data_IF_793514395939
#
_entry.id   IF_793514395939
#
_cell.length_a   1.000
_cell.length_b   1.000
_cell.length_c   1.000
_cell.angle_alpha   90.00
_cell.angle_beta   90.00
_cell.angle_gamma   90.00
#
_symmetry.space_group_name_H-M   'P 1'
#
loop_
_entity.id
_entity.type
_entity.pdbx_description
1 polymer ?
#
# COMPACT_ATOMS: atom_id res chain seq x y z
N UNK A 1 6.56 -63.38 25.49
CA UNK A 1 6.03 -62.39 24.68
C UNK A 1 5.55 -61.11 25.35
N UNK A 2 5.79 -60.38 25.42
CA UNK A 2 5.07 -59.14 26.59
C UNK A 2 4.34 -58.02 25.67
N UNK A 3 2.88 -58.15 26.30
CA UNK A 3 1.84 -57.32 25.76
C UNK A 3 1.97 -55.74 26.45
N UNK A 4 2.24 -54.35 25.61
CA UNK A 4 2.29 -53.27 26.32
C UNK A 4 1.16 -52.80 26.12
N UNK A 5 0.96 -51.88 27.76
CA UNK A 5 -0.46 -51.59 27.69
C UNK A 5 -0.28 -50.21 27.42
N UNK A 6 -1.07 -49.65 27.05
CA UNK A 6 -1.72 -48.75 26.14
C UNK A 6 -2.01 -47.37 27.35
N UNK A 7 -1.53 -46.07 27.60
CA UNK A 7 -1.71 -45.40 28.25
C UNK A 7 -2.99 -44.91 27.98
N UNK A 8 -3.96 -44.87 29.38
CA UNK A 8 -5.21 -44.25 29.64
C UNK A 8 -4.78 -43.00 30.01
N UNK A 9 -4.95 -41.99 29.45
CA UNK A 9 -4.90 -40.63 30.00
C UNK A 9 -6.25 -40.44 31.46
N UNK A 10 -5.17 -39.92 32.43
CA UNK A 10 -5.75 -39.51 33.45
C UNK A 10 -7.61 -38.75 33.75
N UNK A 11 -8.38 -39.38 34.08
CA UNK A 11 -9.38 -39.01 34.44
C UNK A 11 -10.16 -37.97 35.55
N UNK A 12 -9.26 -36.86 34.92
CA UNK A 12 -9.22 -35.42 35.81
C UNK A 12 -9.55 -34.04 34.59
N UNK A 13 -9.49 -34.68 33.82
CA UNK A 13 -10.12 -33.26 32.68
C UNK A 13 -11.20 -33.68 31.61
N UNK A 14 -12.32 -33.91 32.81
CA UNK A 14 -13.27 -33.91 31.74
C UNK A 14 -14.96 -33.30 32.64
N UNK A 15 -14.36 -32.31 34.17
CA UNK A 15 -15.66 -31.60 34.54
C UNK A 15 -15.27 -30.45 34.56
N UNK A 16 -14.14 -29.22 34.16
CA UNK A 16 -13.99 -28.08 34.05
C UNK A 16 -14.74 -27.16 32.83
N UNK A 17 -15.60 -28.60 31.71
CA UNK A 17 -16.49 -27.56 30.88
C UNK A 17 -17.72 -27.38 31.28
N UNK A 18 -17.96 -26.90 32.58
CA UNK A 18 -19.50 -26.74 32.97
C UNK A 18 -19.38 -25.38 34.24
N UNK A 19 -18.84 -24.26 33.60
CA UNK A 19 -18.60 -23.09 34.56
C UNK A 19 -18.05 -21.93 33.28
N UNK A 20 -19.46 -21.90 32.69
CA UNK A 20 -19.54 -20.94 32.08
C UNK A 20 -19.56 -19.54 32.47
N UNK A 21 -18.84 -18.99 33.17
CA UNK A 21 -18.20 -17.42 33.57
C UNK A 21 -18.40 -16.85 32.00
N UNK A 22 -19.79 -15.77 32.36
CA UNK A 22 -19.86 -14.95 31.17
C UNK A 22 -18.91 -14.02 30.83
N UNK A 23 -17.83 -14.56 29.90
CA UNK A 23 -17.03 -13.44 29.86
C UNK A 23 -16.99 -12.43 28.85
N UNK A 24 -17.26 -11.35 29.47
CA UNK A 24 -17.37 -9.85 29.38
C UNK A 24 -16.81 -9.71 28.04
N UNK A 25 -16.74 -10.07 26.61
CA UNK A 25 -16.19 -10.15 25.29
C UNK A 25 -15.97 -8.45 25.47
N UNK A 26 -14.20 -8.40 25.39
CA UNK A 26 -13.66 -6.87 25.75
C UNK A 26 -14.31 -6.14 24.73
N UNK A 27 -14.29 -4.48 25.03
CA UNK A 27 -15.66 -3.87 23.87
C UNK A 27 -14.13 -3.59 22.55
N UNK A 28 -13.28 -4.21 22.04
CA UNK A 28 -12.60 -4.16 21.01
C UNK A 28 -13.44 -5.33 20.45
N UNK A 29 -13.19 -6.71 20.89
CA UNK A 29 -13.67 -7.70 20.42
C UNK A 29 -15.64 -7.53 19.63
N UNK A 30 -16.15 -6.81 20.29
CA UNK A 30 -17.47 -6.15 20.34
C UNK A 30 -17.49 -5.35 19.06
N UNK A 31 -16.38 -4.55 19.21
CA UNK A 31 -16.23 -3.44 17.71
C UNK A 31 -15.81 -4.26 16.29
N UNK A 32 -15.27 -5.44 16.85
CA UNK A 32 -14.69 -6.27 15.83
C UNK A 32 -15.88 -7.25 15.05
N UNK A 33 -16.04 -7.68 16.16
CA UNK A 33 -17.66 -8.74 15.46
C UNK A 33 -18.79 -7.88 14.54
N UNK A 34 -18.98 -6.62 15.17
CA UNK A 34 -19.75 -5.61 14.57
C UNK A 34 -18.92 -5.61 12.83
N UNK A 35 -17.77 -5.41 13.01
CA UNK A 35 -17.32 -5.30 11.69
C UNK A 35 -17.33 -6.68 10.67
N UNK A 36 -16.71 -7.46 11.53
CA UNK A 36 -17.07 -8.88 10.64
C UNK A 36 -18.41 -9.14 9.88
N UNK A 37 -19.11 -8.36 10.17
CA UNK A 37 -20.85 -8.61 10.12
C UNK A 37 -21.36 -7.21 8.72
N UNK A 38 -20.36 -6.35 8.66
CA UNK A 38 -20.67 -5.23 8.06
C UNK A 38 -19.57 -4.60 6.80
N UNK A 39 -18.30 -4.60 7.47
CA UNK A 39 -17.67 -3.63 6.70
C UNK A 39 -17.05 -4.91 6.06
N UNK A 40 -16.52 -6.08 6.38
CA UNK A 40 -15.64 -6.97 5.82
C UNK A 40 -16.58 -7.61 4.59
N UNK A 41 -17.70 -7.77 4.67
CA UNK A 41 -18.57 -8.56 3.87
C UNK A 41 -18.48 -7.21 2.40
N UNK A 42 -18.51 -5.98 2.65
CA UNK A 42 -18.48 -4.37 2.16
C UNK A 42 -17.28 -4.91 1.12
N UNK A 43 -15.89 -5.05 2.24
CA UNK A 43 -14.69 -4.85 1.25
C UNK A 43 -14.61 -5.92 0.60
N UNK A 44 -15.31 -7.42 0.63
CA UNK A 44 -14.83 -8.53 0.08
C UNK A 44 -15.89 -8.17 -1.43
N UNK A 45 -16.81 -7.52 -1.22
CA UNK A 45 -17.94 -7.54 -2.51
C UNK A 45 -17.22 -6.56 -3.51
N UNK A 46 -16.78 -5.15 -2.55
CA UNK A 46 -16.00 -4.25 -3.47
C UNK A 46 -15.23 -4.62 -4.12
N UNK A 47 -14.31 -5.46 -3.48
CA UNK A 47 -12.83 -6.38 -4.28
C UNK A 47 -13.64 -7.23 -5.29
N UNK A 48 -14.92 -8.09 -4.81
CA UNK A 48 -15.32 -8.77 -5.96
C UNK A 48 -15.45 -8.38 -7.09
N UNK A 49 -16.19 -7.08 -6.95
CA UNK A 49 -16.89 -6.07 -8.36
C UNK A 49 -16.23 -5.73 -8.74
N UNK A 50 -15.19 -4.78 -7.75
CA UNK A 50 -14.62 -3.80 -9.11
C UNK A 50 -13.33 -4.42 -9.47
N UNK A 51 -12.80 -5.68 -9.64
CA UNK A 51 -11.40 -5.87 -9.48
C UNK A 51 -10.69 -5.11 -8.64
N UNK A 52 -9.21 -4.88 -9.00
CA UNK A 52 -8.30 -4.17 -7.75
C UNK A 52 -8.45 -2.82 -8.66
N UNK A 53 -8.99 -1.91 -7.90
CA UNK A 53 -9.06 -1.11 -8.23
C UNK A 53 -7.41 -0.49 -8.43
N UNK A 54 -7.00 -0.01 -9.56
CA UNK A 54 -5.57 0.96 -9.19
C UNK A 54 -6.02 2.03 -10.27
N UNK A 55 -6.45 3.03 -9.06
CA UNK A 55 -6.57 4.44 -9.42
C UNK A 55 -5.75 4.74 -8.83
N UNK A 56 -4.52 5.36 -9.23
CA UNK A 56 -3.61 6.46 -8.70
C UNK A 56 -3.61 7.60 -8.50
N UNK A 57 -3.86 8.04 -7.21
CA UNK A 57 -3.71 9.17 -6.77
C UNK A 57 -3.06 9.76 -6.32
N UNK A 58 -2.10 10.87 -6.92
CA UNK A 58 -0.95 11.47 -6.51
C UNK A 58 -1.23 12.10 -5.07
N UNK A 59 -0.36 12.18 -4.06
CA UNK A 59 -0.16 13.27 -3.29
C UNK A 59 -0.56 14.96 -3.37
N UNK A 60 -1.15 15.60 -3.05
CA UNK A 60 -1.01 16.88 -3.45
C UNK A 60 -0.06 17.59 -2.49
N UNK A 61 0.91 18.27 -3.54
CA UNK A 61 2.31 18.63 -3.42
C UNK A 61 1.70 19.83 -2.37
N UNK A 62 2.92 20.02 -0.82
CA UNK A 62 2.49 21.32 -0.40
C UNK A 62 3.42 22.67 -1.53
N UNK A 63 2.82 23.56 -1.02
CA UNK A 63 3.57 24.61 -1.87
C UNK A 63 4.49 25.62 -1.06
N UNK A 64 5.02 24.95 0.42
CA UNK A 64 5.96 24.71 1.28
C UNK A 64 6.90 23.59 0.92
N UNK A 65 8.24 24.54 0.41
CA UNK A 65 8.96 23.55 -0.61
C UNK A 65 10.09 22.45 0.91
N UNK A 66 10.02 23.27 2.10
CA UNK A 66 10.63 22.67 3.14
C UNK A 66 9.18 21.46 3.84
N UNK A 67 8.30 21.51 3.64
CA UNK A 67 7.46 20.97 3.92
C UNK A 67 6.96 19.40 2.84
N UNK A 68 7.04 19.63 1.57
CA UNK A 68 7.32 19.12 0.51
C UNK A 68 8.46 18.17 0.68
N UNK A 69 10.25 18.67 1.40
CA UNK A 69 10.97 17.92 1.14
C UNK A 69 10.73 17.60 2.29
N UNK A 70 10.24 17.59 3.76
CA UNK A 70 10.05 16.42 4.56
C UNK A 70 9.47 14.88 4.07
N UNK A 71 8.16 15.55 3.41
CA UNK A 71 7.48 14.52 3.19
C UNK A 71 7.51 13.13 2.40
N UNK A 72 8.67 13.81 0.89
CA UNK A 72 9.15 13.38 0.43
C UNK A 72 10.73 12.27 0.83
N UNK A 73 11.36 12.91 1.93
CA UNK A 73 12.34 11.99 2.62
C UNK A 73 11.78 11.33 3.98
N UNK A 74 10.02 11.47 4.23
CA UNK A 74 9.59 10.69 4.96
C UNK A 74 9.21 9.24 4.21
N UNK A 75 8.62 9.59 2.93
CA UNK A 75 8.42 8.26 1.67
C UNK A 75 9.84 7.61 1.43
N UNK A 76 10.55 8.30 1.16
CA UNK A 76 11.95 7.90 0.55
C UNK A 76 12.36 6.75 2.00
N UNK A 77 12.89 7.17 2.55
CA UNK A 77 13.41 6.85 3.85
C UNK A 77 12.61 4.97 4.07
N UNK A 78 11.04 5.33 4.04
CA UNK A 78 10.20 4.01 3.91
C UNK A 78 10.52 3.18 2.99
N UNK A 79 10.77 3.45 1.83
CA UNK A 79 11.03 2.43 0.37
C UNK A 79 12.42 2.29 0.75
N UNK A 80 13.25 2.91 1.34
CA UNK A 80 14.65 2.10 1.90
C UNK A 80 14.84 0.91 2.36
N UNK A 81 13.89 1.45 3.91
CA UNK A 81 13.77 0.29 4.56
C UNK A 81 12.20 -1.00 4.45
N UNK A 82 12.00 -0.90 3.08
CA UNK A 82 11.30 -1.85 2.61
C UNK A 82 11.71 -3.00 1.77
N UNK A 83 12.79 -3.93 1.89
CA UNK A 83 13.47 -4.25 1.66
C UNK A 83 13.27 -5.67 0.52
N UNK A 84 12.10 -6.07 0.93
CA UNK A 84 11.63 -7.51 0.40
C UNK A 84 10.16 -6.98 -0.57
N UNK A 85 10.24 -7.82 -1.61
CA UNK A 85 8.71 -7.86 -2.37
C UNK A 85 7.73 -8.12 -1.61
N UNK A 86 6.42 -7.88 -1.43
CA UNK A 86 5.15 -8.51 -0.26
C UNK A 86 4.38 -7.18 0.38
N UNK A 87 3.55 -7.57 1.31
CA UNK A 87 2.62 -6.67 1.32
C UNK A 87 3.40 -7.04 2.82
N UNK A 88 3.89 -7.74 3.45
CA UNK A 88 4.21 -7.84 4.94
C UNK A 88 5.23 -6.62 5.09
N UNK A 89 6.05 -6.64 4.62
CA UNK A 89 7.33 -5.29 5.11
C UNK A 89 7.08 -4.46 4.49
N UNK A 90 5.83 -4.11 4.10
CA UNK A 90 5.31 -2.48 3.60
C UNK A 90 5.94 -1.39 4.74
N UNK A 91 6.98 -0.38 4.82
CA UNK A 91 7.00 -0.02 5.62
C UNK A 91 6.09 1.67 5.21
N UNK A 92 6.23 1.86 6.59
CA UNK A 92 5.98 3.65 7.43
C UNK A 92 6.73 4.43 7.91
N UNK A 93 6.49 5.79 8.23
CA UNK A 93 7.46 6.64 9.10
C UNK A 93 6.66 7.41 9.24
N UNK A 94 7.03 7.84 10.45
CA UNK A 94 6.90 9.10 10.69
C UNK A 94 7.52 10.43 12.12
N UNK A 95 7.28 11.70 11.85
CA UNK A 95 8.68 12.39 12.71
C UNK A 95 7.72 13.03 13.56
N UNK A 96 8.37 12.64 15.04
CA UNK A 96 8.17 13.32 16.22
C UNK A 96 8.96 14.41 16.78
N UNK A 97 8.24 15.08 17.27
CA UNK A 97 8.78 16.24 18.20
C UNK A 97 9.03 16.45 19.68
N UNK A 98 10.01 16.30 19.78
CA UNK A 98 10.32 16.89 21.15
C UNK A 98 11.29 17.66 21.69
N UNK A 99 11.35 18.19 22.98
CA UNK A 99 11.89 19.27 23.72
C UNK A 99 13.75 19.22 22.85
N UNK A 100 14.21 18.35 22.80
CA UNK A 100 15.52 18.59 22.57
C UNK A 100 16.06 17.51 21.71
N UNK A 101 15.39 17.47 20.25
CA UNK A 101 15.43 16.43 19.57
C UNK A 101 14.27 15.95 18.63
N UNK A 102 14.57 15.11 17.91
CA UNK A 102 13.50 14.81 16.59
C UNK A 102 13.70 13.01 16.68
N UNK A 103 12.00 12.56 17.26
CA UNK A 103 12.47 11.23 16.80
C UNK A 103 12.05 10.47 15.41
N UNK A 104 12.72 9.42 14.70
CA UNK A 104 12.29 9.32 13.23
C UNK A 104 11.45 7.67 13.80
N UNK A 105 10.13 7.09 13.85
CA UNK A 105 9.22 6.22 13.83
C UNK A 105 9.08 5.55 13.13
N UNK A 106 10.03 4.26 12.98
CA UNK A 106 9.25 3.23 11.92
C UNK A 106 8.55 2.03 12.31
N UNK A 107 7.07 2.09 11.11
CA UNK A 107 6.70 0.68 11.57
C UNK A 107 6.35 -0.29 9.93
N UNK A 108 5.93 -1.31 10.46
CA UNK A 108 6.10 -2.44 9.31
C UNK A 108 5.09 -3.28 9.49
N UNK A 109 3.97 -3.51 8.26
CA UNK A 109 2.78 -4.58 8.60
C UNK A 109 2.83 -5.62 9.22
N UNK A 110 4.08 -6.27 9.45
CA UNK A 110 4.49 -7.43 10.25
C UNK A 110 5.24 -6.86 11.11
N UNK A 111 5.65 -6.00 11.76
CA UNK A 111 7.00 -5.14 12.49
C UNK A 111 8.03 -5.10 11.99
N UNK A 112 9.17 -3.93 12.20
CA UNK A 112 10.33 -3.70 11.71
C UNK A 112 11.49 -5.17 12.23
N UNK A 113 11.67 -5.77 12.10
CA UNK A 113 12.79 -6.82 11.98
C UNK A 113 14.20 -6.01 12.57
N UNK A 114 15.10 -6.55 13.36
CA UNK A 114 16.34 -5.80 13.83
C UNK A 114 17.15 -5.34 12.94
N UNK A 115 17.22 -6.17 11.97
CA UNK A 115 18.42 -6.34 10.53
C UNK A 115 18.17 -4.97 10.20
N UNK A 116 16.89 -4.64 9.60
CA UNK A 116 16.08 -3.52 9.52
C UNK A 116 16.55 -2.33 10.08
N UNK A 117 16.57 -2.17 11.12
CA UNK A 117 16.58 -0.82 12.03
C UNK A 117 18.03 -0.80 12.20
N UNK A 118 18.82 -1.78 12.26
CA UNK A 118 20.07 -1.81 12.44
C UNK A 118 20.57 -0.43 11.09
N UNK A 119 20.15 -1.27 9.80
CA UNK A 119 20.25 -0.99 8.23
C UNK A 119 19.92 0.89 8.54
N UNK A 120 18.42 1.01 8.59
CA UNK A 120 18.01 2.42 8.52
C UNK A 120 18.87 3.27 9.85
N UNK A 121 19.63 2.55 10.60
CA UNK A 121 20.02 3.38 11.69
C UNK A 121 21.81 4.10 11.17
N UNK A 122 22.10 3.20 10.11
CA UNK A 122 23.38 3.05 9.61
C UNK A 122 22.97 4.21 8.30
N UNK A 123 22.01 4.70 8.00
CA UNK A 123 21.28 5.16 7.18
C UNK A 123 21.83 6.80 7.18
N UNK A 124 20.83 6.58 8.70
CA UNK A 124 20.84 7.77 9.65
C UNK A 124 21.79 8.29 9.81
N UNK A 125 22.86 7.51 10.33
CA UNK A 125 24.32 7.71 10.48
C UNK A 125 24.83 8.62 9.54
N UNK A 126 24.85 8.07 8.07
CA UNK A 126 25.47 8.70 6.98
C UNK A 126 25.27 10.05 6.47
N UNK A 127 23.87 10.17 6.67
CA UNK A 127 22.77 11.43 6.64
C UNK A 127 23.23 12.44 7.63
N UNK A 128 23.62 12.32 8.83
CA UNK A 128 24.02 13.46 9.78
C UNK A 128 25.61 14.16 9.41
N UNK A 129 26.04 12.99 8.61
CA UNK A 129 27.50 13.76 7.50
C UNK A 129 27.23 14.64 6.75
N UNK A 130 26.15 14.64 5.86
CA UNK A 130 26.02 15.53 5.03
C UNK A 130 26.38 16.97 5.11
N UNK A 131 26.77 17.63 4.07
CA UNK A 131 26.79 18.77 3.69
C UNK A 131 27.23 19.08 2.35
N UNK A 132 27.27 20.31 1.67
CA UNK A 132 27.46 20.87 0.42
C UNK A 132 28.63 20.06 -0.64
N UNK A 133 29.49 19.68 0.37
CA UNK A 133 30.96 18.75 -0.42
C UNK A 133 30.69 17.12 -0.30
N UNK A 134 30.51 16.53 0.60
CA UNK A 134 29.74 15.52 0.89
C UNK A 134 28.76 14.70 -0.34
N UNK A 135 27.89 15.84 -0.53
CA UNK A 135 26.14 15.47 -1.15
C UNK A 135 26.63 14.41 -1.52
N UNK A 136 27.36 14.28 -3.01
CA UNK A 136 27.35 13.33 -3.85
C UNK A 136 27.71 11.86 -3.02
N UNK A 137 28.60 11.77 -2.62
CA UNK A 137 29.78 10.83 -1.82
C UNK A 137 28.43 10.41 -0.88
N UNK A 138 27.84 10.82 -0.21
CA UNK A 138 26.88 10.31 0.79
C UNK A 138 25.68 9.36 0.08
N UNK A 139 25.33 10.15 -1.11
CA UNK A 139 24.19 9.44 -2.19
C UNK A 139 24.19 8.43 -2.82
N UNK A 140 25.69 8.26 -2.82
CA UNK A 140 26.42 6.97 -3.54
C UNK A 140 26.40 6.03 -2.10
N UNK A 141 26.63 6.72 -1.38
CA UNK A 141 27.12 5.62 -0.29
C UNK A 141 25.82 4.67 0.03
N UNK A 142 24.41 5.41 0.19
CA UNK A 142 23.00 5.34 0.41
C UNK A 142 22.83 4.12 -0.67
N UNK A 143 22.94 4.31 -1.42
CA UNK A 143 22.83 4.04 -3.05
C UNK A 143 22.78 2.60 -2.90
N UNK A 144 24.70 2.36 -2.97
CA UNK A 144 25.05 1.15 -3.05
C UNK A 144 24.77 0.11 -1.63
N UNK A 145 24.65 1.02 -0.76
CA UNK A 145 23.89 0.49 0.68
C UNK A 145 22.33 -0.26 0.36
N UNK A 146 21.66 0.49 -0.77
CA UNK A 146 20.16 0.30 -0.50
C UNK A 146 20.57 -0.67 -1.90
N UNK A 147 20.97 -0.88 -2.43
CA UNK A 147 21.01 -1.99 -3.82
C UNK A 147 21.61 -3.48 -3.03
N UNK A 148 22.70 -3.39 -1.93
CA UNK A 148 23.06 -4.54 -1.65
C UNK A 148 21.62 -5.03 -0.62
N UNK A 149 21.02 -4.46 0.43
CA UNK A 149 20.07 -4.69 1.56
C UNK A 149 18.71 -5.11 0.62
N UNK A 150 18.37 -4.27 -0.33
CA UNK A 150 17.24 -4.51 -1.21
C UNK A 150 17.47 -5.48 -2.54
N UNK A 151 18.60 -6.61 -2.44
CA UNK A 151 19.14 -7.20 -3.88
C UNK A 151 17.73 -7.84 -4.16
N UNK A 152 17.49 -8.45 -2.86
CA UNK A 152 15.85 -10.13 -3.61
C UNK A 152 14.81 -8.92 -4.20
N UNK A 153 14.64 -7.60 -3.80
CA UNK A 153 13.30 -6.76 -4.27
C UNK A 153 13.86 -6.23 -5.80
N UNK A 154 15.33 -5.86 -5.64
CA UNK A 154 15.63 -5.63 -7.09
C UNK A 154 16.08 -6.46 -8.35
N UNK A 155 16.32 -7.41 -7.88
CA UNK A 155 16.82 -8.82 -8.78
C UNK A 155 15.29 -9.47 -9.54
N UNK A 156 14.43 -8.90 -8.50
CA UNK A 156 13.01 -9.75 -8.91
C UNK A 156 12.46 -8.75 -10.24
N UNK A 157 12.60 -7.43 -9.93
CA UNK A 157 11.97 -6.45 -10.78
C UNK A 157 13.37 -6.26 -11.89
N UNK A 158 14.46 -6.39 -11.90
CA UNK A 158 15.31 -6.96 -13.20
C UNK A 158 14.89 -7.75 -13.77
N UNK A 159 14.43 -9.37 -13.62
CA UNK A 159 13.61 -10.38 -14.29
C UNK A 159 12.73 -9.54 -15.06
N UNK A 160 12.00 -9.09 -14.26
CA UNK A 160 10.43 -8.24 -15.65
C UNK A 160 11.10 -7.55 -16.73
N UNK A 161 12.08 -6.69 -15.88
CA UNK A 161 12.20 -5.49 -16.63
C UNK A 161 13.09 -5.99 -17.89
N UNK A 162 13.75 -6.67 -17.93
CA UNK A 162 15.02 -7.73 -18.69
C UNK A 162 14.35 -8.51 -19.80
N UNK A 163 12.75 -9.35 -19.17
CA UNK A 163 11.60 -9.88 -20.10
C UNK A 163 10.84 -8.80 -20.78
N UNK A 164 10.57 -8.06 -20.14
CA UNK A 164 9.08 -6.95 -21.13
C UNK A 164 10.03 -6.24 -21.99
N UNK A 165 11.71 -5.64 -21.47
CA UNK A 165 11.98 -4.82 -22.40
C UNK A 165 12.57 -6.11 -23.83
N UNK A 166 12.69 -7.03 -23.42
CA UNK A 166 12.33 -7.81 -24.74
C UNK A 166 11.55 -7.96 -25.74
N UNK A 167 10.87 -8.27 -24.85
CA UNK A 167 9.03 -8.39 -25.71
C UNK A 167 9.25 -6.65 -26.19
N UNK A 168 8.83 -5.50 -25.46
CA UNK A 168 8.69 -4.47 -26.34
C UNK A 168 9.65 -4.19 -27.36
N UNK A 169 10.93 -4.29 -27.14
CA UNK A 169 11.79 -4.29 -28.70
C UNK A 169 11.62 -4.87 -29.46
N UNK A 170 11.24 -6.09 -29.88
CA UNK A 170 10.55 -7.47 -30.72
C UNK A 170 9.48 -6.43 -31.58
N UNK A 171 8.25 -6.22 -30.68
CA UNK A 171 6.90 -5.29 -31.07
C UNK A 171 7.69 -3.93 -31.73
N UNK A 172 8.84 -3.28 -31.28
CA UNK A 172 9.47 -2.21 -32.83
C UNK A 172 10.02 -2.47 -33.48
N UNK A 173 10.16 -3.96 -33.64
CA UNK A 173 11.07 -3.74 -34.64
C UNK A 173 10.33 -3.74 -36.25
N UNK A 174 9.13 -3.88 -36.08
CA UNK A 174 8.30 -4.20 -36.94
C UNK A 174 7.31 -3.13 -37.17
N UNK A 175 7.36 -2.22 -36.74
CA UNK A 175 6.47 -0.95 -36.54
C UNK A 175 8.20 0.09 -37.74
N UNK A 176 6.82 1.39 -37.67
CA UNK A 176 7.74 2.74 -38.16
C UNK A 176 8.99 3.14 -38.03
N UNK A 177 10.38 2.92 -38.72
CA UNK A 177 11.58 3.55 -37.99
C UNK A 177 11.43 5.28 -37.71
N UNK A 178 11.73 5.88 -36.84
CA UNK A 178 11.49 7.21 -36.67
C UNK A 178 13.08 6.96 -35.87
N UNK A 179 13.62 8.27 -35.23
CA UNK A 179 14.62 8.44 -34.63
C UNK A 179 14.48 8.25 -32.78
N UNK A 180 13.48 8.32 -32.39
CA UNK A 180 13.11 8.13 -31.04
C UNK A 180 12.25 6.82 -30.93
N UNK A 181 11.97 6.09 -31.83
CA UNK A 181 12.19 4.40 -31.89
C UNK A 181 13.27 3.90 -31.67
N UNK A 182 13.95 4.39 -32.65
CA UNK A 182 15.45 3.68 -32.93
C UNK A 182 16.27 3.43 -31.58
N UNK A 183 16.29 5.15 -31.02
CA UNK A 183 17.03 5.18 -29.73
C UNK A 183 16.67 4.47 -28.79
N UNK A 184 14.73 4.51 -28.66
CA UNK A 184 14.51 3.52 -27.32
C UNK A 184 15.24 2.05 -27.50
N UNK A 185 14.29 1.52 -28.76
CA UNK A 185 15.12 -0.18 -29.10
C UNK A 185 16.33 -0.35 -28.81
N UNK A 186 17.27 1.26 -28.89
CA UNK A 186 18.72 0.67 -28.47
C UNK A 186 18.72 1.03 -26.68
N UNK A 187 18.19 1.50 -25.90
CA UNK A 187 17.74 1.33 -24.62
C UNK A 187 17.31 0.34 -24.24
N UNK A 188 16.35 -0.58 -24.78
CA UNK A 188 15.27 -1.41 -24.60
C UNK A 188 16.90 -2.79 -24.98
N UNK A 189 17.04 -2.96 -26.07
CA UNK A 189 18.41 -3.75 -26.15
C UNK A 189 19.16 -3.64 -24.70
N UNK A 190 19.75 -2.75 -24.23
CA UNK A 190 20.51 -2.55 -23.12
C UNK A 190 20.49 -3.23 -22.04
N UNK A 191 19.06 -2.87 -21.50
CA UNK A 191 18.00 -3.70 -20.80
C UNK A 191 17.86 -5.10 -20.68
N UNK A 192 17.45 -5.30 -22.05
CA UNK A 192 17.11 -6.82 -22.06
C UNK A 192 18.22 -8.01 -22.28
N UNK A 193 19.22 -7.32 -22.68
CA UNK A 193 20.64 -8.02 -22.77
C UNK A 193 21.53 -7.15 -22.66
N UNK A 194 22.10 -6.71 -21.00
CA UNK A 194 22.56 -6.02 -20.69
C UNK A 194 24.41 -6.76 -20.54
N UNK A 195 25.42 -5.71 -20.98
CA UNK A 195 26.54 -6.44 -21.62
C UNK A 195 27.85 -7.01 -19.89
N UNK A 196 28.25 -8.25 -20.15
CA UNK A 196 28.60 -8.67 -18.72
C UNK A 196 29.11 -7.39 -17.56
N UNK A 197 29.93 -6.41 -18.30
CA UNK A 197 30.29 -5.94 -17.42
C UNK A 197 29.29 -4.59 -16.07
N UNK A 198 28.14 -4.74 -16.62
CA UNK A 198 26.90 -3.89 -16.08
C UNK A 198 26.69 -4.55 -14.85
N UNK A 199 26.82 -3.71 -13.94
CA UNK A 199 26.29 -4.27 -12.69
C UNK A 199 24.84 -4.55 -11.92
N UNK A 200 24.16 -4.67 -11.21
CA UNK A 200 22.77 -4.56 -10.80
C UNK A 200 22.74 -2.96 -10.28
N UNK A 201 23.56 -2.30 -10.09
CA UNK A 201 23.55 -0.87 -9.78
C UNK A 201 23.52 0.26 -11.21
N UNK A 202 24.25 -0.17 -11.68
CA UNK A 202 24.32 0.03 -13.14
C UNK A 202 23.21 0.12 -13.64
N UNK A 203 22.32 -0.77 -13.96
CA UNK A 203 21.18 -1.56 -14.69
C UNK A 203 19.75 -0.63 -13.75
N UNK A 204 20.18 -0.07 -12.09
CA UNK A 204 19.27 0.65 -11.06
C UNK A 204 19.22 1.79 -11.83
N UNK A 205 20.53 2.96 -12.25
CA UNK A 205 20.98 3.93 -12.49
C UNK A 205 20.18 4.57 -14.11
N UNK A 206 20.68 3.38 -14.66
CA UNK A 206 20.01 3.10 -15.65
C UNK A 206 18.41 3.16 -16.73
N UNK A 207 17.78 2.29 -15.36
CA UNK A 207 16.15 2.86 -14.86
C UNK A 207 15.73 4.18 -14.24
N UNK A 208 16.67 4.71 -13.98
CA UNK A 208 16.40 5.77 -13.30
C UNK A 208 16.74 6.63 -14.21
N UNK A 209 17.54 7.14 -15.41
CA UNK A 209 17.48 8.15 -16.27
C UNK A 209 16.59 7.87 -17.41
N UNK A 210 16.42 6.60 -17.36
CA UNK A 210 14.75 6.41 -18.44
C UNK A 210 13.73 7.32 -17.44
N UNK A 211 13.69 7.62 -16.29
CA UNK A 211 12.11 7.82 -15.70
C UNK A 211 12.11 9.39 -16.57
N UNK A 212 13.03 10.15 -16.62
CA UNK A 212 13.36 11.74 -17.30
C UNK A 212 11.92 11.59 -19.00
N UNK A 213 12.61 10.73 -19.80
CA UNK A 213 11.95 11.22 -20.81
C UNK A 213 11.36 9.76 -21.14
N UNK A 214 11.81 8.69 -21.01
CA UNK A 214 11.17 7.56 -21.44
C UNK A 214 10.39 7.10 -21.45
N UNK A 215 10.11 6.55 -19.79
CA UNK A 215 8.91 6.01 -19.28
C UNK A 215 7.22 6.85 -19.56
N UNK A 216 7.55 8.02 -20.01
CA UNK A 216 6.62 8.47 -20.11
C UNK A 216 5.97 8.23 -21.86
N UNK A 217 6.98 7.78 -22.71
CA UNK A 217 7.33 7.41 -24.02
C UNK A 217 6.68 5.92 -24.45
N UNK A 218 7.28 5.20 -23.41
CA UNK A 218 6.64 4.09 -23.21
C UNK A 218 5.12 3.28 -22.74
N UNK A 219 5.03 4.72 -21.96
CA UNK A 219 3.41 4.39 -21.52
C UNK A 219 2.47 4.80 -22.76
N UNK A 220 2.53 5.75 -23.20
CA UNK A 220 2.00 6.46 -24.81
C UNK A 220 2.07 5.62 -25.66
N UNK A 221 2.77 4.56 -25.62
CA UNK A 221 2.88 3.60 -26.61
C UNK A 221 1.97 2.00 -25.81
N UNK A 222 2.04 2.41 -24.85
CA UNK A 222 0.87 1.23 -24.12
C UNK A 222 -0.84 0.76 -24.25
N UNK A 223 -1.75 0.35 -25.13
CA UNK A 223 -2.89 0.62 -25.51
C UNK A 223 -3.76 -0.12 -24.16
N UNK A 224 -3.26 -0.72 -23.36
CA UNK A 224 -3.90 -1.78 -22.13
C UNK A 224 -2.55 -1.61 -20.96
N UNK A 225 -3.66 -1.75 -20.26
CA UNK A 225 -2.71 -1.91 -18.51
C UNK A 225 -1.74 -2.86 -18.49
N UNK A 226 -2.45 -4.02 -18.82
CA UNK A 226 -1.75 -5.42 -19.34
C UNK A 226 -0.34 -6.01 -20.43
N UNK A 227 -0.63 -4.93 -21.02
CA UNK A 227 0.39 -5.47 -22.37
C UNK A 227 2.31 -4.98 -22.00
N UNK A 228 3.09 -5.35 -22.25
CA UNK A 228 4.13 -5.38 -21.92
C UNK A 228 4.87 -3.94 -22.19
N UNK A 229 4.50 -2.93 -22.61
CA UNK A 229 4.57 -1.66 -22.44
C UNK A 229 4.18 -0.94 -21.12
N UNK A 230 3.20 -1.43 -21.06
CA UNK A 230 2.39 -0.74 -19.31
C UNK A 230 3.21 -1.49 -18.03
N UNK A 231 3.89 -2.57 -18.15
CA UNK A 231 4.80 -3.54 -17.39
C UNK A 231 5.92 -2.93 -17.96
N UNK A 232 7.00 -2.64 -19.01
CA UNK A 232 8.02 -2.58 -18.50
C UNK A 232 8.27 -0.92 -18.11
N UNK A 233 7.40 0.43 -18.25
CA UNK A 233 7.14 1.42 -18.01
C UNK A 233 7.25 1.27 -16.15
N UNK A 234 6.24 0.09 -16.16
CA UNK A 234 6.33 0.02 -14.38
C UNK A 234 7.58 -0.45 -13.79
N UNK A 235 8.10 -1.50 -14.43
CA UNK A 235 9.25 -2.14 -13.66
C UNK A 235 10.40 -1.34 -14.07
N UNK A 236 10.65 -0.68 -15.29
CA UNK A 236 11.46 0.58 -14.79
C UNK A 236 11.26 1.82 -14.12
N UNK A 237 10.31 2.21 -13.86
CA UNK A 237 10.24 3.15 -12.37
C UNK A 237 10.35 2.51 -11.61
N UNK A 238 10.00 1.25 -10.69
CA UNK A 238 10.19 0.64 -9.82
C UNK A 238 11.80 0.76 -9.59
N UNK A 239 12.68 0.25 -10.60
CA UNK A 239 13.97 0.29 -10.44
C UNK A 239 14.57 1.53 -10.07
N UNK A 240 14.55 2.12 -10.94
CA UNK A 240 15.04 3.52 -10.62
C UNK A 240 14.15 4.59 -9.92
N UNK A 241 13.57 4.20 -8.91
CA UNK A 241 12.82 4.61 -7.44
C UNK A 241 14.30 4.59 -6.28
N UNK A 242 14.62 3.05 -6.31
CA UNK A 242 16.29 3.28 -5.18
C UNK A 242 17.15 3.87 -5.73
N UNK A 243 17.58 4.66 -6.78
CA UNK A 243 18.51 5.81 -6.75
C UNK A 243 18.02 6.96 -6.49
N UNK A 244 16.37 6.93 -6.70
CA UNK A 244 15.64 8.29 -6.51
C UNK A 244 15.10 8.70 -5.00
N UNK A 245 15.27 7.45 -4.13
CA UNK A 245 14.74 7.71 -2.63
C UNK A 245 16.39 7.39 -1.88
N UNK A 246 17.17 7.32 -2.15
CA UNK A 246 19.06 7.96 -1.85
C UNK A 246 19.19 9.05 -2.26
N UNK A 247 18.50 9.76 -3.31
CA UNK A 247 18.57 11.25 -3.35
C UNK A 247 17.82 11.78 -2.53
N UNK A 248 16.91 11.89 -2.20
CA UNK A 248 15.59 12.05 -1.51
C UNK A 248 15.77 12.15 0.04
N UNK A 249 16.22 11.43 0.71
CA UNK A 249 16.82 11.65 1.57
C UNK A 249 17.87 12.31 1.84
N UNK A 250 18.68 12.87 1.00
CA UNK A 250 19.80 13.06 1.27
C UNK A 250 19.82 15.00 1.10
N UNK A 251 18.78 15.11 -0.07
CA UNK A 251 17.81 16.39 -0.16
C UNK A 251 17.26 16.21 0.55
N UNK A 252 16.43 15.82 1.23
CA UNK A 252 15.45 16.50 2.68
C UNK A 252 16.22 16.65 3.98
N UNK A 253 17.32 15.75 4.10
CA UNK A 253 18.42 16.24 5.01
C UNK A 253 19.13 17.48 4.85
N UNK A 254 19.40 17.95 3.66
CA UNK A 254 20.37 18.90 3.39
C UNK A 254 19.03 20.32 3.75
N UNK A 255 17.95 20.04 3.10
CA UNK A 255 16.66 21.25 2.99
C UNK A 255 16.19 21.18 3.91
N UNK A 256 16.12 20.39 4.95
CA UNK A 256 14.92 20.51 6.22
C UNK A 256 15.41 20.52 7.64
N UNK A 257 15.96 21.77 8.43
CA UNK A 257 16.47 21.78 9.26
C UNK A 257 15.92 20.76 10.93
N UNK A 258 14.89 20.62 10.85
CA UNK A 258 14.54 19.34 11.72
C UNK A 258 15.08 18.40 11.37
N UNK A 259 15.20 17.80 10.37
CA UNK A 259 15.19 16.12 10.18
C UNK A 259 17.32 16.33 10.84
N UNK A 260 18.11 17.43 10.71
CA UNK A 260 19.12 17.33 11.42
C UNK A 260 19.73 17.12 13.14
N UNK A 261 17.90 17.59 13.38
CA UNK A 261 18.32 17.11 14.87
C UNK A 261 17.55 15.83 15.30
N UNK A 262 17.18 15.08 13.97
CA UNK A 262 16.82 13.80 14.37
C UNK A 262 17.96 13.02 15.82
N UNK A 263 17.39 12.38 16.50
CA UNK A 263 18.36 11.87 17.83
C UNK A 263 18.81 10.73 17.98
N UNK A 264 17.50 9.85 16.90
CA UNK A 264 17.25 8.19 17.10
C UNK A 264 16.13 7.98 16.41
N UNK A 265 16.09 6.33 15.90
CA UNK A 265 14.94 6.18 15.50
C UNK A 265 14.17 4.84 16.17
N UNK A 266 13.19 4.88 16.89
CA UNK A 266 12.58 4.18 17.14
C UNK A 266 11.16 3.60 16.78
N UNK A 267 10.52 2.24 16.71
CA UNK A 267 9.80 1.24 15.69
C UNK A 267 8.56 1.09 16.93
N UNK A 268 7.12 1.17 15.88
CA UNK A 268 6.12 0.62 16.43
C UNK A 268 6.25 -1.11 15.98
N UNK A 269 5.85 -1.66 17.60
CA UNK A 269 5.11 -3.17 17.28
C UNK A 269 4.51 -3.14 16.31
N UNK A 270 4.09 -4.50 15.58
CA UNK A 270 3.31 -4.75 14.91
C UNK A 270 2.15 -5.23 15.48
N UNK A 271 0.67 -4.74 15.21
CA UNK A 271 -0.20 -5.74 16.10
C UNK A 271 -0.49 -6.75 15.68
N UNK A 272 -1.05 -7.94 16.21
CA UNK A 272 -1.26 -8.96 15.95
C UNK A 272 -2.02 -9.84 14.99
N UNK A 273 -1.91 -10.57 13.74
CA UNK A 273 -2.25 -11.00 12.35
C UNK A 273 -3.93 -11.73 12.90
N UNK A 274 -4.62 -10.93 12.77
CA UNK A 274 -6.22 -11.56 12.90
C UNK A 274 -6.66 -12.80 12.08
N UNK A 275 -7.65 -13.69 11.82
CA UNK A 275 -8.44 -14.22 10.81
C UNK A 275 -9.70 -13.70 11.36
N UNK A 276 -10.48 -13.27 10.03
CA UNK A 276 -11.94 -12.98 9.92
C UNK A 276 -12.82 -14.12 9.04
N UNK A 277 -13.13 -14.92 9.98
CA UNK A 277 -14.43 -15.56 9.51
C UNK A 277 -15.67 -15.09 9.41
N UNK A 278 -16.21 -15.00 8.01
CA UNK A 278 -17.34 -14.06 7.24
C UNK A 278 -18.59 -15.06 7.41
N UNK A 279 -19.94 -15.39 8.34
CA UNK A 279 -21.28 -16.45 7.81
C UNK A 279 -21.41 -16.04 6.61
N UNK A 280 -21.83 -17.55 6.31
CA UNK A 280 -22.20 -17.93 4.61
C UNK A 280 -23.65 -16.63 4.07
N UNK A 281 -23.82 -16.31 5.40
CA UNK A 281 -25.60 -15.28 5.19
C UNK A 281 -24.87 -14.33 5.24
N UNK A 282 -23.66 -13.58 5.56
CA UNK A 282 -23.45 -12.22 5.51
C UNK A 282 -22.44 -12.30 3.95
N UNK A 283 -22.54 -13.21 3.07
CA UNK A 283 -22.03 -12.94 2.01
C UNK A 283 -22.85 -13.49 0.69
N UNK A 284 -23.93 -12.51 0.50
CA UNK A 284 -24.73 -12.61 0.26
C UNK A 284 -24.76 -11.84 -0.66
N UNK A 285 -24.19 -11.05 -2.24
CA UNK A 285 -23.78 -9.67 -2.56
C UNK A 285 -25.33 -9.16 -2.67
N UNK A 286 -26.61 -9.48 -2.75
CA UNK A 286 -27.76 -9.01 -3.04
C UNK A 286 -28.53 -8.82 -1.33
N UNK A 287 -27.86 -9.25 -0.46
CA UNK A 287 -28.43 -8.75 0.92
C UNK A 287 -27.45 -7.85 1.33
N UNK A 288 -26.02 -7.68 1.16
CA UNK A 288 -25.46 -6.53 1.31
C UNK A 288 -25.35 -5.61 0.48
N UNK A 289 -25.91 -5.10 -1.21
CA UNK A 289 -26.51 -4.84 -1.83
C UNK A 289 -27.78 -3.87 -0.99
N UNK A 290 -28.77 -4.72 -0.35
CA UNK A 290 -29.85 -4.13 -0.09
C UNK A 290 -29.70 -3.60 1.20
N UNK A 291 -28.52 -4.01 2.36
CA UNK A 291 -28.66 -3.74 3.50
C UNK A 291 -27.89 -1.67 2.92
N UNK A 292 -27.08 -1.88 2.33
CA UNK A 292 -26.58 -0.11 1.47
C UNK A 292 -27.84 0.35 0.91
N UNK A 293 -28.98 -0.20 0.32
CA UNK A 293 -29.96 0.62 -0.07
C UNK A 293 -30.95 1.34 0.92
N UNK A 294 -31.16 0.35 2.22
CA UNK A 294 -31.86 0.78 3.37
C UNK A 294 -30.88 2.41 4.17
N UNK A 295 -29.52 2.43 3.84
CA UNK A 295 -28.87 3.29 4.70
C UNK A 295 -29.31 4.99 4.41
N UNK A 296 -29.30 6.22 5.44
CA UNK A 296 -30.26 7.09 4.64
C UNK A 296 -29.39 7.57 3.59
N UNK A 297 -28.42 7.72 3.25
CA UNK A 297 -27.67 8.14 2.18
C UNK A 297 -27.93 7.91 0.98
N UNK A 298 -28.62 6.13 1.11
CA UNK A 298 -28.49 5.61 -0.26
C UNK A 298 -30.17 5.85 -0.42
N UNK A 299 -30.86 6.57 0.01
CA UNK A 299 -32.62 6.69 -0.55
C UNK A 299 -32.69 6.94 -1.37
N UNK A 300 -32.69 6.78 -2.72
CA UNK A 300 -32.91 7.06 -4.10
C UNK A 300 -33.81 5.57 -4.39
N UNK A 301 -35.10 5.39 -4.47
CA UNK A 301 -35.55 3.81 -5.32
C UNK A 301 -35.52 4.05 -6.52
N UNK A 302 -35.12 4.47 -7.53
CA UNK A 302 -35.19 4.38 -8.84
C UNK A 302 -33.12 4.39 -8.75
N UNK A 303 -32.12 4.52 -8.55
CA UNK A 303 -31.05 4.27 -8.64
C UNK A 303 -30.70 2.89 -7.46
N UNK A 304 -31.44 2.37 -6.19
CA UNK A 304 -31.36 1.38 -6.00
C UNK A 304 -32.03 0.49 -7.24
N UNK A 305 -32.70 0.59 -7.50
CA UNK A 305 -33.31 -0.91 -8.56
C UNK A 305 -32.33 -1.51 -9.61
N UNK A 306 -31.97 0.29 -10.68
CA UNK A 306 -30.58 0.28 -11.50
C UNK A 306 -29.34 -0.56 -10.72
N UNK A 307 -29.21 -0.21 -9.17
CA UNK A 307 -27.89 -0.90 -9.21
C UNK A 307 -27.91 -2.20 -8.72
N UNK A 308 -29.12 -2.86 -8.24
CA UNK A 308 -29.86 -4.13 -8.26
C UNK A 308 -29.67 -4.90 -9.52
N UNK A 309 -30.10 -4.49 -10.58
CA UNK A 309 -30.39 -4.98 -12.10
C UNK A 309 -28.71 -5.03 -12.37
N UNK A 310 -28.02 -4.13 -12.59
CA UNK A 310 -26.66 -4.06 -12.76
C UNK A 310 -25.49 -5.45 -11.89
N UNK A 311 -25.86 -5.50 -10.47
CA UNK A 311 -25.55 -6.60 -10.11
C UNK A 311 -25.27 -7.70 -10.40
N UNK A 312 -26.92 -7.95 -11.17
CA UNK A 312 -27.48 -9.65 -11.60
C UNK A 312 -26.67 -9.86 -12.97
N UNK A 313 -26.00 -8.55 -13.41
CA UNK A 313 -25.20 -8.82 -14.42
C UNK A 313 -24.03 -9.17 -13.91
N UNK A 314 -23.48 -8.98 -12.95
CA UNK A 314 -22.10 -9.28 -12.38
C UNK A 314 -22.16 -10.61 -11.45
N UNK A 315 -23.55 -11.36 -11.65
CA UNK A 315 -23.85 -12.34 -11.13
C UNK A 315 -24.33 -13.67 -11.89
N UNK A 316 -23.79 -13.66 -13.25
CA UNK A 316 -24.62 -14.70 -14.34
C UNK A 316 -24.13 -15.64 -13.92
N UNK A 317 -24.71 -17.00 -14.15
CA UNK A 317 -24.45 -18.22 -13.87
C UNK A 317 -23.52 -19.21 -14.60
N UNK A 318 -23.15 -18.06 -15.85
CA UNK A 318 -22.27 -18.99 -16.62
C UNK A 318 -21.36 -18.52 -16.74
N UNK A 319 -20.88 -17.39 -16.08
CA UNK A 319 -19.09 -17.19 -15.53
C UNK A 319 -18.44 -18.05 -14.48
N UNK A 320 -17.81 -18.89 -15.00
CA UNK A 320 -16.84 -19.40 -14.31
C UNK A 320 -16.04 -18.76 -12.76
N UNK A 321 -16.60 -17.33 -12.86
CA UNK A 321 -15.76 -16.19 -12.15
C UNK A 321 -16.68 -15.34 -11.53
N UNK A 322 -18.09 -15.36 -11.60
CA UNK A 322 -19.05 -14.78 -11.33
C UNK A 322 -18.63 -13.84 -10.02
N UNK A 323 -19.32 -12.71 -9.72
CA UNK A 323 -19.35 -11.83 -8.35
C UNK A 323 -19.81 -12.72 -7.37
N UNK A 324 -20.29 -13.73 -6.70
CA UNK A 324 -20.69 -14.83 -6.14
C UNK A 324 -19.37 -15.51 -5.56
N UNK A 325 -19.06 -16.20 -6.81
CA UNK A 325 -17.74 -16.97 -6.54
C UNK A 325 -16.58 -16.08 -6.10
N UNK A 326 -16.63 -14.78 -6.37
CA UNK A 326 -15.31 -14.18 -6.33
C UNK A 326 -15.42 -13.67 -4.77
N UNK A 327 -16.71 -13.71 -4.31
CA UNK A 327 -17.12 -12.88 -3.08
C UNK A 327 -16.84 -14.24 -1.98
N UNK A 328 -17.18 -15.28 -2.02
CA UNK A 328 -17.32 -17.00 -1.60
C UNK A 328 -15.45 -17.21 -1.25
N UNK A 329 -15.07 -16.81 -2.33
CA UNK A 329 -13.47 -17.34 -2.42
C UNK A 329 -13.07 -16.47 -0.98
N UNK A 330 -13.49 -15.46 -0.41
CA UNK A 330 -12.79 -14.29 0.36
C UNK A 330 -13.43 -14.67 1.66
N UNK A 331 -14.46 -16.09 2.13
CA UNK A 331 -14.98 -16.08 3.40
C UNK A 331 -14.34 -16.10 4.82
N UNK A 332 -12.62 -16.24 4.34
CA UNK A 332 -11.61 -16.00 4.97
C UNK A 332 -11.15 -15.54 4.93
N UNK A 333 -10.45 -14.03 5.81
CA UNK A 333 -9.60 -13.30 5.35
C UNK A 333 -8.77 -12.99 6.82
N UNK A 334 -7.14 -13.66 6.46
CA UNK A 334 -6.22 -12.78 7.03
C UNK A 334 -5.85 -11.03 6.91
N UNK A 335 -6.12 -10.40 8.13
CA UNK A 335 -6.17 -9.37 8.29
C UNK A 335 -5.19 -8.46 9.33
N UNK A 336 -4.96 -7.97 9.12
CA UNK A 336 -3.55 -6.92 9.75
C UNK A 336 -3.70 -5.19 9.36
N UNK A 337 -2.92 -4.74 10.62
CA UNK A 337 -3.10 -3.27 10.57
C UNK A 337 -1.86 -2.73 10.26
N UNK A 338 -2.05 -2.10 8.77
CA UNK A 338 -0.88 -1.64 8.05
C UNK A 338 -0.38 -0.38 8.52
N UNK A 339 1.04 -0.30 8.56
CA UNK A 339 2.59 0.15 9.02
C UNK A 339 1.92 1.90 8.54
N UNK A 340 1.22 2.50 7.68
CA UNK A 340 0.60 3.99 8.11
C UNK A 340 -0.39 4.21 9.21
N UNK A 341 -1.32 2.93 9.02
CA UNK A 341 -2.29 3.25 10.09
C UNK A 341 -1.49 2.92 11.60
N UNK A 342 -0.66 2.01 11.64
CA UNK A 342 -0.22 1.80 13.28
C UNK A 342 0.68 3.07 13.48
N UNK A 343 1.51 3.87 12.52
CA UNK A 343 2.30 5.00 13.07
C UNK A 343 1.38 6.60 13.29
N UNK A 344 0.02 6.32 13.08
CA UNK A 344 -1.14 7.28 12.85
C UNK A 344 -1.27 6.96 14.13
N UNK A 345 -1.84 5.72 14.65
CA UNK A 345 -2.68 5.46 15.78
C UNK A 345 -1.39 5.06 16.85
N UNK A 346 0.14 5.13 16.71
CA UNK A 346 0.70 5.61 17.92
C UNK A 346 0.93 6.76 17.98
N UNK A 347 0.90 8.12 17.21
CA UNK A 347 1.19 9.43 17.47
C UNK A 347 -0.15 10.19 18.21
N UNK A 348 -1.28 9.80 17.65
CA UNK A 348 -2.81 9.68 18.01
C UNK A 348 -3.12 9.20 19.77
N UNK A 349 -2.38 8.12 19.93
CA UNK A 349 -2.85 7.73 21.60
C UNK A 349 -1.91 8.35 22.52
N UNK A 350 -0.20 8.64 22.26
CA UNK A 350 0.59 8.74 22.99
C UNK A 350 0.30 10.09 22.62
N UNK A 351 -0.61 11.11 21.85
CA UNK A 351 -0.53 12.35 22.15
C UNK A 351 1.06 12.92 21.39
N UNK A 352 1.43 12.38 20.62
CA UNK A 352 2.74 12.91 20.18
C UNK A 352 2.84 13.67 19.16
N UNK A 353 3.48 15.27 19.37
CA UNK A 353 3.48 16.00 18.13
C UNK A 353 4.22 15.77 17.22
N UNK A 354 3.83 15.97 15.95
CA UNK A 354 4.49 16.13 14.86
C UNK A 354 5.28 17.16 14.48
N UNK A 355 6.80 17.00 14.18
CA UNK A 355 7.49 18.26 13.36
C UNK A 355 6.87 18.73 12.64
N UNK A 356 6.51 20.19 13.15
CA UNK A 356 6.06 21.56 12.89
C UNK A 356 4.56 21.08 12.31
N UNK A 357 3.87 20.38 13.18
CA UNK A 357 3.00 20.34 12.94
C UNK A 357 2.27 19.31 11.64
N UNK A 358 3.34 19.16 10.78
CA UNK A 358 2.88 18.13 9.28
C UNK A 358 2.71 17.26 10.04
N UNK A 359 1.68 16.33 9.98
CA UNK A 359 1.09 15.00 10.49
C UNK A 359 0.95 14.43 9.42
N UNK A 360 2.05 13.98 8.52
CA UNK A 360 2.25 13.25 7.55
C UNK A 360 3.00 11.96 8.02
N UNK A 361 2.20 10.92 7.41
CA UNK A 361 2.95 9.71 7.85
C UNK A 361 3.44 8.96 6.12
N UNK A 362 4.72 8.70 6.05
CA UNK A 362 5.41 8.60 4.81
C UNK A 362 5.18 7.17 4.45
N UNK A 363 5.21 6.12 3.61
CA UNK A 363 5.12 5.04 3.51
C UNK A 363 6.07 4.77 2.06
N UNK A 364 6.44 3.44 2.13
CA UNK A 364 6.92 2.64 1.22
C UNK A 364 6.31 2.46 -0.23
N UNK A 365 4.56 2.47 0.11
CA UNK A 365 3.83 2.52 -1.09
C UNK A 365 2.94 3.27 -1.21
N UNK A 366 1.74 4.08 -2.16
CA UNK A 366 0.65 4.30 -1.67
C UNK A 366 -0.25 4.03 -0.73
N UNK A 367 -1.02 4.63 -0.16
CA UNK A 367 -2.40 3.86 0.43
C UNK A 367 -3.28 3.12 -0.24
N UNK A 368 -3.58 2.21 0.05
CA UNK A 368 -4.74 1.11 0.07
C UNK A 368 -5.88 2.63 -0.02
N UNK A 369 -7.21 1.13 -0.38
CA UNK A 369 -8.28 2.39 0.01
C UNK A 369 -8.73 2.41 1.46
N UNK A 370 -8.52 1.43 2.06
CA UNK A 370 -8.59 1.27 3.52
C UNK A 370 -8.22 2.44 4.27
N UNK A 371 -6.60 2.60 3.97
CA UNK A 371 -6.42 3.31 4.89
C UNK A 371 -6.04 4.92 4.39
N UNK A 372 -6.66 5.00 2.95
CA UNK A 372 -6.59 6.57 2.71
C UNK A 372 -7.58 7.19 3.23
N UNK A 373 -8.71 6.18 3.12
CA UNK A 373 -10.39 6.37 3.54
C UNK A 373 -10.09 6.43 5.18
N UNK A 374 -9.16 5.95 6.01
CA UNK A 374 -9.13 6.00 7.84
C UNK A 374 -8.13 7.12 7.69
N UNK A 375 -7.16 7.56 7.33
CA UNK A 375 -6.23 8.97 7.73
C UNK A 375 -7.59 10.14 7.17
N UNK A 376 -8.23 10.36 6.01
CA UNK A 376 -9.15 11.24 5.76
C UNK A 376 -10.11 11.43 7.03
N UNK A 377 -11.12 10.49 7.70
CA UNK A 377 -11.75 10.86 8.66
C UNK A 377 -11.16 11.14 9.76
N UNK A 378 -9.96 10.59 9.64
CA UNK A 378 -9.25 10.72 11.69
C UNK A 378 -9.79 12.32 11.92
N UNK A 379 -10.29 11.99 12.91
CA UNK A 379 -10.27 13.52 13.69
C UNK A 379 -9.14 14.37 13.58
N UNK A 380 -7.93 14.19 13.94
CA UNK A 380 -6.65 14.68 13.83
C UNK A 380 -6.57 15.53 12.36
N UNK A 381 -7.21 15.20 11.32
CA UNK A 381 -7.00 15.70 10.33
C UNK A 381 -5.15 15.55 9.70
N UNK A 382 -5.05 14.25 9.23
CA UNK A 382 -4.20 13.94 8.89
C UNK A 382 -3.69 14.53 7.35
N UNK A 383 -2.05 14.99 7.03
CA UNK A 383 -2.31 14.94 5.90
C UNK A 383 -2.01 13.99 4.89
N UNK A 384 -2.50 13.84 3.62
CA UNK A 384 -2.93 12.65 2.73
C UNK A 384 -2.34 12.31 1.95
N UNK A 385 -1.96 10.38 1.64
CA UNK A 385 -0.43 10.23 1.46
C UNK A 385 -1.53 10.11 -0.18
N UNK A 386 -0.36 10.20 -1.55
CA UNK A 386 -0.64 9.39 -2.51
C UNK A 386 -1.79 8.33 -1.95
N UNK A 387 -2.35 7.66 -3.14
CA UNK A 387 -3.29 6.37 -2.94
C UNK A 387 -3.14 5.70 -4.38
N UNK A 388 -3.79 4.20 -4.27
CA UNK A 388 -3.52 3.37 -5.33
C UNK A 388 -4.88 2.48 -4.98
N UNK A 389 -5.74 3.06 -4.02
CA UNK A 389 -7.08 3.05 -3.95
C UNK A 389 -7.75 1.17 -3.97
N UNK A 390 -6.47 0.31 -3.85
CA UNK A 390 -6.71 -1.39 -4.24
C UNK A 390 -7.45 -1.35 -3.02
N UNK A 391 -8.62 -2.34 -3.05
CA UNK A 391 -9.42 -2.67 -1.93
C UNK A 391 -8.60 -3.88 -1.48
N UNK A 392 -8.46 -3.81 -0.17
CA UNK A 392 -7.33 -4.98 0.63
C UNK A 392 -8.33 -5.42 1.35
N UNK A 393 -9.50 -6.39 1.62
CA UNK A 393 -10.14 -6.76 2.16
C UNK A 393 -9.44 -7.34 3.74
N UNK A 394 -7.91 -7.69 4.23
CA UNK A 394 -7.05 -8.13 4.80
C UNK A 394 -6.45 -6.90 5.28
N UNK A 395 -6.93 -5.48 5.25
CA UNK A 395 -6.18 -4.30 6.22
C UNK A 395 -7.90 -4.09 7.28
N UNK A 396 -7.23 -3.55 8.50
CA UNK A 396 -7.45 -3.31 9.75
C UNK A 396 -7.73 -2.54 10.26
N UNK A 397 -8.09 -2.14 10.59
CA UNK A 397 -8.41 -0.77 11.72
C UNK A 397 -7.40 -1.17 13.10
N UNK A 398 -6.12 0.19 13.62
CA UNK A 398 -5.44 -0.41 14.87
C UNK A 398 -6.07 -0.37 16.35
N UNK A 399 -6.97 -1.97 16.80
CA UNK A 399 -7.31 -2.66 17.52
C UNK A 399 -6.61 -3.09 18.60
N UNK A 400 -5.22 -2.81 19.00
CA UNK A 400 -4.50 -3.33 19.85
C UNK A 400 -4.95 -2.63 21.06
N UNK A 401 -4.65 -3.00 22.31
CA UNK A 401 -4.80 -2.41 24.03
C UNK A 401 -5.66 -1.23 23.75
N UNK A 402 -6.85 -0.85 23.07
CA UNK A 402 -7.72 0.04 23.36
C UNK A 402 -8.72 -0.33 25.05
N UNK A 403 -8.72 0.98 24.79
CA UNK A 403 -9.90 1.16 26.33
C UNK A 403 -11.47 0.84 25.79
N UNK A 404 -12.41 1.48 26.64
CA UNK A 404 -13.50 1.66 26.37
C UNK A 404 -13.72 2.78 25.42
N UNK A 405 -12.99 4.08 25.63
CA UNK A 405 -13.00 4.97 24.99
C UNK A 405 -11.92 4.98 23.50
N UNK A 406 -11.57 4.57 23.40
CA UNK A 406 -10.52 3.68 22.16
C UNK A 406 -11.46 2.87 21.48
N UNK A 407 -12.71 2.30 22.25
CA UNK A 407 -13.36 1.08 21.33
C UNK A 407 -14.59 1.85 20.58
N UNK A 408 -14.91 3.29 21.50
CA UNK A 408 -15.52 4.58 20.86
C UNK A 408 -15.37 4.81 18.85
N UNK A 409 -13.75 5.54 19.76
CA UNK A 409 -13.58 5.89 18.42
C UNK A 409 -13.19 4.81 17.07
N UNK A 410 -12.83 3.59 17.49
CA UNK A 410 -13.03 2.47 16.61
C UNK A 410 -14.17 2.32 15.87
N UNK A 411 -15.15 2.54 16.32
CA UNK A 411 -16.31 1.90 16.13
C UNK A 411 -16.71 3.25 15.41
N UNK A 412 -16.82 4.07 15.70
CA UNK A 412 -17.18 5.89 14.77
C UNK A 412 -15.89 5.57 13.71
N UNK A 413 -14.62 5.22 13.46
CA UNK A 413 -13.87 5.03 12.54
C UNK A 413 -14.50 4.09 11.00
N UNK A 414 -15.13 2.73 12.07
CA UNK A 414 -15.47 1.67 11.30
C UNK A 414 -16.92 2.20 10.02
N UNK A 415 -17.64 2.89 11.24
CA UNK A 415 -18.95 3.25 10.97
C UNK A 415 -18.94 4.27 9.32
N UNK A 416 -18.17 4.97 9.77
CA UNK A 416 -17.73 5.58 8.38
C UNK A 416 -17.34 5.65 7.18
N UNK A 417 -16.18 5.01 7.44
CA UNK A 417 -15.45 3.80 6.60
C UNK A 417 -17.06 3.50 5.99
N UNK A 418 -17.67 2.17 6.66
CA UNK A 418 -18.49 1.13 6.12
C UNK A 418 -19.70 2.10 5.35
N UNK A 419 -20.29 3.64 5.68
CA UNK A 419 -20.71 4.21 4.97
C UNK A 419 -20.35 4.50 3.41
N UNK A 420 -19.30 5.37 3.52
CA UNK A 420 -18.74 5.44 2.69
C UNK A 420 -18.33 4.47 1.95
N UNK A 421 -17.72 3.14 1.95
CA UNK A 421 -17.71 1.88 0.80
C UNK A 421 -18.82 1.79 0.34
N UNK A 422 -20.26 1.85 1.22
CA UNK A 422 -21.20 1.86 0.95
C UNK A 422 -22.11 2.18 -0.55
N UNK A 423 -21.56 3.93 -0.26
CA UNK A 423 -21.82 4.72 -1.42
C UNK A 423 -20.71 4.37 -2.81
N UNK A 424 -19.63 4.15 -2.08
CA UNK A 424 -18.84 3.74 -4.00
C UNK A 424 -18.78 2.41 -3.94
N UNK A 425 -19.95 1.53 -3.66
CA UNK A 425 -20.34 -0.11 -4.15
C UNK A 425 -21.55 0.42 -5.02
N UNK A 426 -22.44 1.83 -4.44
CA UNK A 426 -23.62 1.82 -5.52
C UNK A 426 -22.72 2.64 -6.17
N UNK A 427 -22.36 3.89 -5.74
CA UNK A 427 -21.64 4.45 -7.40
C UNK A 427 -21.15 3.69 -8.70
N UNK A 428 -20.30 2.57 -8.16
CA UNK A 428 -19.83 1.47 -8.94
C UNK A 428 -20.55 1.24 -9.87
N UNK A 429 -21.96 0.53 -9.47
CA UNK A 429 -22.94 -0.21 -9.98
C UNK A 429 -24.07 0.67 -10.99
N UNK A 430 -24.01 1.88 -10.57
CA UNK A 430 -25.06 2.93 -11.15
C UNK A 430 -24.16 3.35 -12.17
N UNK A 431 -22.36 3.33 -12.11
CA UNK A 431 -21.89 3.94 -13.66
C UNK A 431 -21.80 3.14 -14.52
N UNK A 432 -21.70 2.02 -13.85
CA UNK A 432 -21.25 0.76 -14.76
C UNK A 432 -22.64 -0.12 -15.54
N UNK A 433 -23.34 0.25 -15.02
CA UNK A 433 -24.70 -0.27 -15.67
C UNK A 433 -25.39 1.22 -16.59
N UNK A 434 -24.78 2.26 -16.43
CA UNK A 434 -25.26 3.09 -17.40
C UNK A 434 -24.16 3.18 -19.08
N UNK A 435 -24.16 2.44 -19.13
CA UNK A 435 -23.29 1.95 -20.08
C UNK A 435 -22.02 2.26 -21.02
N UNK A 436 -21.47 2.89 -19.21
CA UNK A 436 -20.14 3.79 -19.74
C UNK A 436 -18.83 2.64 -19.40
N UNK A 437 -18.88 1.24 -20.12
CA UNK A 437 -18.12 0.75 -20.32
C UNK A 437 -16.89 1.07 -20.64
N UNK A 438 -16.40 1.56 -21.47
CA UNK A 438 -15.06 1.94 -21.99
C UNK A 438 -14.69 3.07 -20.96
N UNK A 439 -15.00 3.94 -20.29
CA UNK A 439 -13.99 5.12 -19.82
C UNK A 439 -13.38 4.12 -17.88
N UNK A 440 -14.23 2.98 -17.45
CA UNK A 440 -14.19 2.61 -16.36
C UNK A 440 -13.15 1.57 -16.24
N UNK A 441 -13.05 0.65 -17.39
CA UNK A 441 -11.97 -0.17 -17.80
C UNK A 441 -10.86 -0.05 -18.07
N UNK A 442 -11.19 1.24 -19.18
CA UNK A 442 -9.44 1.65 -19.51
C UNK A 442 -8.84 3.02 -18.60
N UNK A 443 -9.84 3.45 -17.47
CA UNK A 443 -9.24 4.27 -16.13
C UNK A 443 -8.28 3.02 -15.33
N UNK A 444 -9.00 1.72 -15.34
CA UNK A 444 -8.62 0.67 -14.41
C UNK A 444 -7.33 0.51 -15.17
N UNK A 445 -6.80 0.47 -16.02
CA UNK A 445 -5.09 0.05 -17.19
C UNK A 445 -4.24 0.81 -15.90
N UNK A 446 -4.58 1.88 -15.25
CA UNK A 446 -3.36 2.72 -14.64
C UNK A 446 -2.84 1.76 -13.43
N UNK A 447 -1.76 0.60 -13.47
CA UNK A 447 -0.62 0.74 -12.55
C UNK A 447 -1.22 -0.55 -11.32
N UNK A 448 -0.92 -1.83 -11.49
CA UNK A 448 -0.68 -2.46 -10.63
C UNK A 448 0.27 -2.30 -9.80
N UNK A 449 0.11 -1.91 -8.36
CA UNK A 449 1.32 -1.62 -7.55
C UNK A 449 2.00 0.45 -7.99
N UNK A 450 2.26 0.59 -6.99
CA UNK A 450 2.61 2.49 -6.69
C UNK A 450 3.68 2.48 -7.52
N UNK A 451 3.09 3.70 -7.98
CA UNK A 451 4.02 4.57 -9.07
C UNK A 451 4.98 5.48 -8.20
N UNK A 452 6.29 4.86 -8.52
CA UNK A 452 7.18 6.02 -8.24
C UNK A 452 7.52 6.93 -8.46
N UNK A 453 7.63 8.00 -7.36
CA UNK A 453 8.34 9.14 -7.42
C UNK A 453 8.75 9.66 -8.38
N UNK A 454 8.18 10.24 -10.07
CA UNK A 454 8.90 11.19 -10.86
C UNK A 454 8.28 12.49 -10.37
N UNK A 455 9.08 13.68 -10.33
CA UNK A 455 8.49 14.38 -9.90
C UNK A 455 9.31 15.35 -11.39
N UNK A 456 9.05 15.01 -12.01
CA UNK A 456 9.02 16.19 -13.56
C UNK A 456 8.64 17.47 -13.12
N UNK A 457 9.94 18.08 -12.84
CA UNK A 457 10.03 19.45 -12.56
C UNK A 457 11.44 19.67 -14.15
N UNK A 458 11.02 20.21 -15.13
CA UNK A 458 11.96 21.22 -15.85
C UNK A 458 12.57 21.86 -14.84
N UNK A 459 13.50 21.71 -14.45
CA UNK A 459 14.54 23.27 -14.20
C UNK A 459 15.50 23.37 -15.52
N UNK A 460 15.22 24.85 -16.13
CA UNK A 460 15.95 25.57 -16.94
C UNK A 460 17.31 25.92 -15.86
#
# INVERSE_FOLDING_TARGET
MSTVPIPTAPRAMLSEALNNSEASTSPSEEVFIAATRKLYPRLALFGALAGFKNHQERRKPSNDEIVEARRNFLDSFSYLCDVQKGGATVTAAGLQKLSHGNILWLAANEGIRNDIRTYAETILSCLKSVNSETEKTVQEKIFHLAVKNCNSRISTYNEEVRRYARNCRMQLRDGTKNDVVTLLRRRLKKLSEPPPSMAIADIVDYCYDMRVDDVNKIKRMSKHSTDDFCKLAHYVGRLGATRSAARYVVKGMMTVPALGHISGIRTVEAPSIRKVIMDQRDLSPYEIVREICKEPASQNPLQNRMALRTLVEFDLPSETNNVRVRLNSQSTIITRVHAELQIADKFSRDHYAFVDGDKYVGCSKPACYFCFHWLSNHKHGYALPAAHYKIIPGCRGPDSNINESGAAVLKEMYAKLCAGLGQHILDFLLKTGSGDKRQYYENQAQSTEGSSYAQSRIIL
#
